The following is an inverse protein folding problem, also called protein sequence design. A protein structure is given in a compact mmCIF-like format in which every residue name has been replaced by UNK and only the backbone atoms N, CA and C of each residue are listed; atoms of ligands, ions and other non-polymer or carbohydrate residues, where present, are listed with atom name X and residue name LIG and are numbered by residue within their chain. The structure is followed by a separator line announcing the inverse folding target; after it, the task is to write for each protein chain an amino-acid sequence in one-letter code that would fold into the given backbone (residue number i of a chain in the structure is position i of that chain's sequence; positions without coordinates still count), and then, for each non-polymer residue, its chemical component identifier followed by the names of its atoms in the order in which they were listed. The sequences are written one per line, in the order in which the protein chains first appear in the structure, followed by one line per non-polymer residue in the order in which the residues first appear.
data_IF_393216662055
#
_entry.id   IF_393216662055
#
_cell.length_a   1.000
_cell.length_b   1.000
_cell.length_c   1.000
_cell.angle_alpha   90.00
_cell.angle_beta   90.00
_cell.angle_gamma   90.00
#
_symmetry.space_group_name_H-M   'P 1'
#
loop_
_entity.id
_entity.type
_entity.pdbx_description
1 polymer ?
#
# COMPACT_ATOMS: atom_id res chain seq x y z
N UNK A 1 -6.66 -6.03 -24.07
CA UNK A 1 -5.48 -6.29 -22.97
C UNK A 1 -5.80 -5.51 -21.91
N UNK A 2 -5.56 -5.81 -20.83
CA UNK A 2 -5.29 -5.50 -19.59
C UNK A 2 -3.98 -4.72 -19.32
N UNK A 3 -4.47 -3.23 -18.79
CA UNK A 3 -3.53 -2.47 -18.75
C UNK A 3 -3.21 -1.94 -17.18
N UNK A 4 -2.51 -2.43 -15.90
CA UNK A 4 -2.62 -1.81 -15.24
C UNK A 4 -1.65 -1.07 -14.94
N UNK A 5 -1.78 0.17 -13.28
CA UNK A 5 -0.96 1.14 -12.90
C UNK A 5 0.20 0.17 -11.81
N UNK A 6 1.12 0.40 -11.55
CA UNK A 6 1.91 0.44 -10.57
C UNK A 6 3.12 1.29 -10.15
N UNK A 7 3.38 1.30 -9.13
CA UNK A 7 4.83 2.04 -8.81
C UNK A 7 4.88 3.80 -9.08
N UNK A 8 6.18 4.40 -8.96
CA UNK A 8 5.45 5.79 -9.05
C UNK A 8 5.14 6.18 -7.49
N UNK A 9 5.09 7.00 -8.01
CA UNK A 9 4.02 8.01 -6.33
C UNK A 9 2.68 6.95 -6.34
N UNK A 10 2.35 6.32 -7.15
CA UNK A 10 1.00 5.17 -6.87
C UNK A 10 1.38 4.40 -5.74
N UNK A 11 1.50 4.44 -4.58
CA UNK A 11 1.76 3.35 -3.40
C UNK A 11 0.84 3.36 -2.40
N UNK A 12 -0.74 3.67 -1.99
CA UNK A 12 -1.77 3.59 -1.32
C UNK A 12 -3.13 3.53 -2.13
N UNK A 13 -4.04 2.96 -1.26
CA UNK A 13 -5.38 2.67 -2.13
C UNK A 13 -6.26 4.08 -2.93
N UNK A 14 -5.39 5.52 -2.12
CA UNK A 14 -6.42 6.59 -3.13
C UNK A 14 -5.45 6.88 -4.40
N UNK A 15 -4.20 6.39 -4.41
CA UNK A 15 -3.30 6.80 -5.51
C UNK A 15 -4.03 6.27 -6.40
N UNK A 16 -3.93 4.77 -5.79
CA UNK A 16 -4.39 3.43 -7.20
C UNK A 16 -5.61 4.31 -7.71
N UNK A 17 -6.18 4.35 -6.69
CA UNK A 17 -8.19 5.16 -7.18
C UNK A 17 -7.56 6.43 -7.95
N UNK A 18 -6.88 7.44 -7.91
CA UNK A 18 -7.09 8.47 -8.65
C UNK A 18 -7.05 8.50 -9.80
N UNK A 19 -5.53 7.53 -10.20
CA UNK A 19 -5.66 6.96 -11.56
C UNK A 19 -6.38 6.41 -12.57
N UNK A 20 -7.10 5.02 -11.31
CA UNK A 20 -8.21 4.72 -11.71
C UNK A 20 -9.32 5.89 -12.71
N UNK A 21 -9.51 6.65 -11.52
CA UNK A 21 -10.74 7.67 -11.99
C UNK A 21 -10.10 8.95 -13.27
N UNK A 22 -9.10 8.75 -13.22
CA UNK A 22 -8.02 9.82 -14.74
C UNK A 22 -7.33 9.47 -15.59
N UNK A 23 -7.92 7.83 -15.83
CA UNK A 23 -7.47 7.40 -17.31
C UNK A 23 -8.24 6.71 -17.88
N UNK A 24 -8.61 6.53 -19.12
CA UNK A 24 -9.82 6.22 -19.53
C UNK A 24 -9.68 4.29 -19.66
N UNK A 25 -8.31 4.29 -19.56
CA UNK A 25 -7.77 2.89 -20.64
C UNK A 25 -7.14 1.37 -19.26
N UNK A 26 -7.11 2.52 -18.13
CA UNK A 26 -6.30 1.54 -16.88
C UNK A 26 -7.59 0.64 -16.08
N UNK A 27 -7.09 -0.70 -15.59
CA UNK A 27 -8.01 -2.07 -15.67
C UNK A 27 -7.61 -2.40 -14.01
N UNK A 28 -6.60 -1.72 -13.39
CA UNK A 28 -6.40 -2.19 -11.90
C UNK A 28 -5.29 -1.58 -11.54
N UNK A 29 -4.49 -1.99 -10.53
CA UNK A 29 -3.35 -1.63 -10.15
C UNK A 29 -2.33 -3.08 -9.58
N UNK A 30 -1.34 -2.57 -9.83
CA UNK A 30 -0.34 -4.28 -9.44
C UNK A 30 0.56 -3.45 -8.51
N UNK A 31 0.49 -4.36 -6.66
CA UNK A 31 1.34 -3.90 -5.73
C UNK A 31 2.35 -4.89 -5.48
N UNK A 32 3.12 -4.54 -4.79
CA UNK A 32 4.01 -5.36 -4.21
C UNK A 32 4.91 -4.64 -3.28
N UNK A 33 5.56 -3.78 -2.75
CA UNK A 33 5.67 -2.93 -2.02
C UNK A 33 4.68 -2.39 -0.96
N UNK A 34 3.63 -1.86 -1.59
CA UNK A 34 2.47 -1.52 -1.40
C UNK A 34 1.27 -2.43 -0.29
N UNK A 35 1.70 -3.84 -0.57
CA UNK A 35 1.08 -4.62 0.22
C UNK A 35 1.91 -5.64 0.79
N UNK A 36 2.99 -5.66 0.40
CA UNK A 36 3.48 -6.60 1.57
C UNK A 36 4.71 -5.42 2.52
N UNK A 37 5.57 -5.38 2.45
CA UNK A 37 6.65 -4.22 2.92
C UNK A 37 5.72 -3.46 4.09
N UNK A 38 5.10 -2.30 3.19
CA UNK A 38 4.83 -0.97 4.01
C UNK A 38 3.80 -1.26 5.13
N UNK A 39 2.41 -2.57 5.11
CA UNK A 39 1.33 -2.78 5.82
C UNK A 39 2.99 -3.49 6.83
N UNK A 40 3.44 -4.33 6.39
CA UNK A 40 3.94 -5.33 7.06
C UNK A 40 5.06 -4.53 8.64
N UNK A 41 6.04 -3.72 7.73
CA UNK A 41 7.19 -2.57 8.47
C UNK A 41 5.94 -1.76 9.73
N UNK A 42 4.67 -1.54 9.27
CA UNK A 42 4.27 -0.46 9.89
C UNK A 42 3.55 -1.15 11.49
N UNK A 43 3.23 -2.65 10.63
CA UNK A 43 2.24 -3.21 12.02
C UNK A 43 3.40 -4.06 13.18
N UNK A 44 4.55 -4.55 12.67
CA UNK A 44 5.74 -5.20 13.39
C UNK A 44 6.22 -3.78 14.45
N UNK A 45 6.30 -2.71 13.61
CA UNK A 45 6.58 -1.42 14.69
C UNK A 45 5.88 -1.43 15.60
N UNK A 46 4.41 -1.17 15.02
CA UNK A 46 3.47 -0.73 16.14
C UNK A 46 3.35 -1.74 17.54
N UNK A 47 3.33 -3.43 16.71
CA UNK A 47 2.90 -4.41 18.15
C UNK A 47 4.47 -4.74 19.12
N UNK A 48 5.24 -3.83 18.24
CA UNK A 48 7.07 -3.61 19.08
C UNK A 48 6.64 -2.94 20.61
N UNK A 49 6.53 -1.91 19.80
CA UNK A 49 5.59 -0.57 20.83
C UNK A 49 4.72 -0.97 21.92
N UNK A 50 3.71 -1.84 21.14
CA UNK A 50 2.64 -1.96 22.22
C UNK A 50 3.71 -2.92 23.45
N UNK A 51 4.30 -4.22 23.02
CA UNK A 51 5.15 -4.91 24.09
C UNK A 51 6.01 -4.25 25.16
N UNK A 52 6.81 -3.27 24.49
CA UNK A 52 7.95 -2.59 25.07
C UNK A 52 7.54 -1.76 26.34
N UNK A 53 5.65 -0.66 25.76
CA UNK A 53 4.94 -0.61 27.21
C UNK A 53 4.44 -1.34 28.38
N UNK A 54 4.66 -2.77 28.25
CA UNK A 54 4.05 -3.35 29.46
C UNK A 54 4.79 -3.40 30.76
N UNK A 55 4.30 -2.52 31.95
CA UNK A 55 5.21 -3.04 33.44
C UNK A 55 4.17 -4.15 34.15
N UNK A 56 5.38 -4.38 34.71
CA UNK A 56 4.55 -5.29 35.72
C UNK A 56 4.73 -5.01 37.54
#
# INVERSE_FOLDING_TARGET
AIVLVHGGPVSEPADAQYVLQNTRYCHGFYGASSMERLPTERALTEQTRQFKTVTF
#
